data_IF_383994827331
#
_entry.id   IF_383994827331
#
_cell.length_a   1.000
_cell.length_b   1.000
_cell.length_c   1.000
_cell.angle_alpha   90.00
_cell.angle_beta   90.00
_cell.angle_gamma   90.00
#
_symmetry.space_group_name_H-M   'P 1'
#
loop_
_entity.id
_entity.type
_entity.pdbx_description
1 polymer ?
#
# COMPACT_ATOMS: atom_id res chain seq x y z
N UNK A 1 -25.65 30.82 -34.17
CA UNK A 1 -24.63 31.97 -33.85
C UNK A 1 -25.83 32.55 -32.10
N UNK A 2 -25.32 32.25 -31.22
CA UNK A 2 -25.91 33.45 -29.96
C UNK A 2 -25.35 32.13 -28.54
N UNK A 3 -24.65 32.75 -27.76
CA UNK A 3 -23.75 31.87 -26.56
C UNK A 3 -25.25 31.41 -25.42
N UNK A 4 -24.92 30.35 -25.11
CA UNK A 4 -25.96 29.71 -24.04
C UNK A 4 -25.04 30.57 -22.77
N UNK A 5 -26.02 31.10 -21.80
CA UNK A 5 -25.74 30.94 -20.15
C UNK A 5 -25.22 29.94 -19.46
N UNK A 6 -24.32 29.69 -18.95
CA UNK A 6 -24.24 28.58 -17.93
C UNK A 6 -24.26 29.23 -16.44
N UNK A 7 -24.87 28.79 -15.41
CA UNK A 7 -25.14 29.21 -14.74
C UNK A 7 -23.72 28.77 -13.47
N UNK A 8 -23.06 29.61 -12.90
CA UNK A 8 -22.28 29.29 -11.91
C UNK A 8 -22.58 28.65 -10.70
N UNK A 9 -22.19 26.97 -9.94
CA UNK A 9 -22.48 26.68 -9.04
C UNK A 9 -21.63 27.78 -7.78
N UNK A 10 -22.58 27.96 -6.80
CA UNK A 10 -22.16 29.32 -5.90
C UNK A 10 -21.70 28.26 -4.79
N UNK A 11 -20.42 28.24 -4.46
CA UNK A 11 -20.02 27.54 -3.20
C UNK A 11 -20.67 27.95 -2.11
N UNK A 12 -20.89 27.46 -0.93
CA UNK A 12 -21.66 27.98 0.42
C UNK A 12 -20.59 28.53 0.77
N UNK A 13 -20.82 30.10 1.06
CA UNK A 13 -19.72 30.54 2.00
C UNK A 13 -19.23 30.24 3.20
N UNK A 14 -18.07 30.17 3.88
CA UNK A 14 -17.40 29.49 4.89
C UNK A 14 -16.25 29.64 5.53
N UNK A 15 -15.04 29.31 4.19
CA UNK A 15 -14.25 28.78 4.18
C UNK A 15 -12.99 29.01 3.23
N UNK A 16 -12.82 30.40 2.84
CA UNK A 16 -11.40 30.93 3.10
C UNK A 16 -10.75 32.26 2.68
N UNK A 17 -10.44 32.47 3.52
CA UNK A 17 -10.08 33.73 3.93
C UNK A 17 -8.75 34.29 3.14
N UNK A 18 -8.78 34.25 1.86
CA UNK A 18 -7.16 35.03 1.26
C UNK A 18 -6.90 36.32 1.88
N UNK A 19 -6.41 36.35 2.52
CA UNK A 19 -5.97 38.07 2.88
C UNK A 19 -4.26 38.29 1.79
N UNK A 20 -4.77 39.10 1.22
CA UNK A 20 -3.49 39.78 0.13
C UNK A 20 -2.73 40.83 1.09
N UNK A 21 -1.66 40.23 1.03
CA UNK A 21 -0.38 41.06 1.18
C UNK A 21 0.48 40.67 2.02
N UNK A 22 1.89 40.71 1.59
CA UNK A 22 3.31 40.66 2.75
C UNK A 22 3.46 39.38 3.11
N UNK A 23 5.10 38.93 3.27
CA UNK A 23 5.88 37.99 2.97
C UNK A 23 6.11 36.89 3.91
N UNK A 24 5.73 35.71 4.04
CA UNK A 24 6.16 34.60 5.15
C UNK A 24 7.51 34.46 5.05
N UNK A 25 7.97 34.52 5.98
CA UNK A 25 9.39 33.94 6.09
C UNK A 25 9.32 32.53 6.53
N UNK A 26 9.68 31.51 5.92
CA UNK A 26 9.74 30.06 6.86
C UNK A 26 10.45 29.88 7.72
N UNK A 27 10.50 30.21 9.30
CA UNK A 27 10.91 29.50 10.39
C UNK A 27 10.52 28.01 10.35
N UNK A 28 11.52 27.52 10.01
CA UNK A 28 11.90 26.49 10.73
C UNK A 28 11.96 25.67 12.42
N UNK A 29 11.26 25.32 13.39
CA UNK A 29 11.80 25.02 14.26
C UNK A 29 11.05 23.82 14.61
N UNK A 30 12.24 22.53 14.56
CA UNK A 30 11.93 20.96 15.03
C UNK A 30 12.79 20.63 15.66
N UNK A 31 13.40 20.35 16.87
CA UNK A 31 14.54 19.92 17.82
C UNK A 31 14.60 18.95 18.04
N UNK A 32 15.61 18.02 17.57
CA UNK A 32 15.80 16.56 18.03
C UNK A 32 16.29 16.34 19.31
N UNK A 33 15.86 15.56 20.14
CA UNK A 33 16.12 15.64 21.38
C UNK A 33 16.68 14.32 20.83
N UNK A 34 18.37 13.89 21.24
CA UNK A 34 19.05 13.17 21.07
C UNK A 34 19.21 12.37 22.78
N UNK A 35 18.93 11.01 22.37
CA UNK A 35 19.48 10.04 23.88
C UNK A 35 20.55 9.52 23.82
N UNK A 36 21.29 9.17 24.66
CA UNK A 36 22.79 8.92 24.05
C UNK A 36 22.93 7.14 24.64
N UNK A 37 23.52 6.19 24.22
CA UNK A 37 23.74 4.98 24.32
C UNK A 37 25.78 5.46 24.52
N UNK A 38 26.53 4.57 25.86
CA UNK A 38 28.15 4.64 25.69
C UNK A 38 28.70 3.81 24.56
N UNK A 39 29.98 4.00 24.61
CA UNK A 39 31.35 3.66 23.76
C UNK A 39 31.83 2.30 24.48
N UNK A 40 32.16 1.08 23.74
CA UNK A 40 33.40 0.58 23.78
C UNK A 40 34.39 0.64 23.00
N UNK A 41 35.71 0.53 23.54
CA UNK A 41 37.35 0.98 23.16
C UNK A 41 37.81 -0.07 22.54
N UNK A 42 38.47 0.24 21.37
CA UNK A 42 39.52 -0.69 21.37
C UNK A 42 39.48 -2.20 20.58
N UNK A 43 40.01 -2.20 19.47
CA UNK A 43 40.68 -3.18 19.11
C UNK A 43 41.17 -3.02 17.71
N UNK A 44 43.02 -3.15 17.15
CA UNK A 44 44.08 -2.33 16.31
C UNK A 44 44.04 -3.25 14.91
N UNK A 45 44.36 -2.64 13.85
CA UNK A 45 44.73 -2.65 12.48
C UNK A 45 45.00 -3.67 11.53
N UNK A 46 45.21 -3.63 10.37
CA UNK A 46 45.85 -2.72 9.33
C UNK A 46 45.25 -2.87 8.03
N UNK A 47 44.84 -1.78 7.50
CA UNK A 47 45.17 -1.20 5.86
C UNK A 47 44.76 -2.30 4.72
N UNK A 48 44.08 -1.95 3.91
CA UNK A 48 44.09 -2.31 2.30
C UNK A 48 43.33 -1.16 1.73
N UNK A 49 44.27 -0.59 1.00
CA UNK A 49 44.15 1.10 0.49
C UNK A 49 43.70 0.63 -0.74
N UNK A 50 42.42 0.48 -1.09
CA UNK A 50 41.63 0.67 -2.63
C UNK A 50 41.30 1.85 -2.78
N UNK A 51 41.75 3.58 -3.66
CA UNK A 51 41.18 4.57 -3.47
C UNK A 51 40.39 4.35 -4.30
N UNK A 52 38.95 4.66 -4.25
CA UNK A 52 38.10 4.84 -4.88
C UNK A 52 37.33 6.06 -4.58
N UNK A 53 37.70 7.57 -5.11
CA UNK A 53 36.91 8.28 -4.60
C UNK A 53 35.59 8.45 -4.72
N UNK A 54 34.71 9.03 -3.79
CA UNK A 54 33.62 9.50 -3.96
C UNK A 54 33.11 9.97 -5.38
N UNK A 55 32.37 9.09 -6.06
CA UNK A 55 31.19 9.43 -7.17
C UNK A 55 30.09 10.16 -6.55
N UNK A 56 30.19 11.70 -6.35
CA UNK A 56 29.00 12.34 -6.17
C UNK A 56 28.06 12.13 -7.06
N UNK A 57 27.22 11.70 -7.00
CA UNK A 57 26.42 11.55 -8.12
C UNK A 57 25.39 13.25 -8.00
N UNK A 58 25.21 13.95 -8.76
CA UNK A 58 24.78 15.28 -8.81
C UNK A 58 23.20 14.85 -8.07
N UNK A 59 22.90 15.46 -7.32
CA UNK A 59 21.28 15.08 -6.67
C UNK A 59 20.53 15.71 -7.85
N UNK A 60 19.64 14.75 -8.33
CA UNK A 60 18.61 15.34 -9.15
C UNK A 60 17.45 15.70 -8.41
N UNK A 61 17.00 16.81 -8.60
CA UNK A 61 15.97 17.91 -7.66
C UNK A 61 14.56 16.88 -7.70
N UNK A 62 14.11 15.31 -7.25
CA UNK A 62 13.14 15.04 -7.20
C UNK A 62 12.24 15.89 -6.34
N UNK A 63 11.26 17.03 -7.20
CA UNK A 63 10.07 17.74 -6.76
C UNK A 63 8.95 16.44 -6.69
N UNK A 64 8.80 15.23 -5.69
CA UNK A 64 8.02 14.58 -5.76
C UNK A 64 6.87 15.39 -4.57
N UNK A 65 5.63 15.85 -5.14
CA UNK A 65 5.25 16.31 -4.40
C UNK A 65 4.15 15.68 -3.44
N UNK A 66 4.67 15.11 -2.28
CA UNK A 66 3.93 14.33 -1.64
C UNK A 66 3.01 15.31 -0.61
N UNK A 67 1.81 14.73 -1.06
CA UNK A 67 0.53 15.67 0.03
C UNK A 67 -0.53 14.52 0.53
N UNK A 68 -0.51 14.63 1.53
CA UNK A 68 -1.58 13.32 2.55
C UNK A 68 -3.08 14.01 1.83
N UNK A 69 -3.55 12.88 1.07
CA UNK A 69 -4.99 13.46 0.24
C UNK A 69 -6.05 13.50 1.44
N UNK A 70 -6.80 13.98 1.61
CA UNK A 70 -7.70 14.62 2.53
C UNK A 70 -9.32 13.29 1.50
N UNK A 71 -10.02 13.02 2.29
CA UNK A 71 -10.55 11.60 2.22
C UNK A 71 -11.09 10.79 0.68
N UNK A 72 -11.05 11.88 -0.54
CA UNK A 72 -11.21 11.99 -1.27
C UNK A 72 -10.59 10.87 -2.70
N UNK A 73 -11.28 10.53 -3.49
CA UNK A 73 -10.90 9.65 -4.19
C UNK A 73 -9.65 8.57 -4.10
N UNK A 74 -9.09 7.80 -5.46
CA UNK A 74 -7.77 7.15 -5.81
C UNK A 74 -7.14 8.29 -5.85
N UNK A 75 -5.55 8.24 -5.44
CA UNK A 75 -4.76 9.37 -5.06
C UNK A 75 -4.17 9.95 -6.71
N UNK A 76 -4.71 8.93 -7.83
CA UNK A 76 -4.26 9.58 -9.09
C UNK A 76 -4.69 11.11 -9.45
N UNK A 77 -6.43 10.90 -9.06
CA UNK A 77 -7.11 12.12 -9.15
C UNK A 77 -7.31 13.35 -8.48
N UNK A 78 -6.36 13.65 -7.60
CA UNK A 78 -6.43 14.98 -6.78
C UNK A 78 -4.77 15.28 -6.82
N UNK A 79 -3.97 14.47 -6.96
CA UNK A 79 -2.60 14.93 -7.08
C UNK A 79 -2.10 14.84 -8.52
N UNK A 80 -2.69 14.70 -9.29
CA UNK A 80 -3.09 15.60 -10.51
C UNK A 80 -2.82 16.70 -11.09
N UNK A 81 -4.60 16.97 -10.23
CA UNK A 81 -4.40 18.54 -10.33
C UNK A 81 -3.53 19.95 -9.63
N UNK A 82 -3.30 19.18 -8.33
CA UNK A 82 -2.55 19.78 -7.19
C UNK A 82 -1.21 20.01 -7.92
N UNK A 83 -0.28 18.49 -8.35
CA UNK A 83 0.66 19.14 -8.99
C UNK A 83 0.60 20.04 -10.06
N UNK A 84 -0.34 19.90 -10.42
CA UNK A 84 -0.13 20.76 -11.89
C UNK A 84 0.00 22.28 -11.19
N UNK A 85 -1.22 22.81 -10.21
CA UNK A 85 -0.53 23.88 -9.73
C UNK A 85 0.46 24.43 -8.94
N UNK A 86 0.86 23.29 -8.36
CA UNK A 86 2.46 23.91 -7.60
C UNK A 86 3.55 23.96 -9.07
N UNK A 87 3.53 23.08 -10.20
CA UNK A 87 3.93 23.05 -10.72
C UNK A 87 4.33 24.94 -11.43
N UNK A 88 2.83 25.16 -11.98
CA UNK A 88 3.06 26.53 -12.27
C UNK A 88 3.11 27.38 -11.10
N UNK A 89 3.59 27.32 -10.08
CA UNK A 89 3.72 28.13 -9.22
C UNK A 89 5.74 28.03 -9.51
N UNK A 90 6.18 26.74 -9.64
CA UNK A 90 7.79 26.35 -9.80
C UNK A 90 8.39 27.55 -11.10
N UNK A 91 7.30 26.93 -12.13
CA UNK A 91 7.55 27.62 -13.56
C UNK A 91 7.53 29.19 -13.53
N UNK A 92 6.92 29.66 -12.27
CA UNK A 92 6.81 31.52 -12.38
C UNK A 92 8.69 32.07 -12.00
N UNK A 93 9.02 31.17 -11.19
CA UNK A 93 10.25 31.56 -10.77
C UNK A 93 11.47 31.04 -11.75
N UNK A 94 11.15 29.79 -12.67
CA UNK A 94 12.38 29.42 -13.24
C UNK A 94 12.24 29.56 -14.63
N UNK A 95 12.34 30.79 -15.54
CA UNK A 95 11.38 30.51 -16.99
C UNK A 95 11.87 29.37 -18.26
N UNK A 96 13.27 29.06 -17.51
CA UNK A 96 14.44 28.37 -18.98
C UNK A 96 13.77 26.60 -17.99
N UNK A 97 13.16 26.48 -16.64
CA UNK A 97 12.93 24.39 -16.72
C UNK A 97 11.44 24.56 -17.53
N UNK A 98 11.05 25.52 -18.01
CA UNK A 98 9.70 25.19 -19.22
C UNK A 98 9.50 23.73 -19.70
N UNK A 99 10.68 23.31 -20.52
CA UNK A 99 10.27 22.28 -21.37
C UNK A 99 11.29 20.94 -20.27
N UNK A 100 11.46 21.42 -19.02
CA UNK A 100 12.07 20.12 -17.97
C UNK A 100 10.70 19.58 -17.02
N UNK A 101 9.59 20.46 -16.92
CA UNK A 101 8.48 20.06 -16.09
C UNK A 101 7.24 18.92 -17.19
N UNK A 102 7.85 18.35 -17.54
CA UNK A 102 6.86 16.88 -17.89
C UNK A 102 6.79 16.10 -16.84
N UNK A 103 6.66 16.54 -15.92
CA UNK A 103 7.32 15.57 -14.19
C UNK A 103 5.65 15.06 -14.21
N UNK A 104 4.55 15.40 -14.72
CA UNK A 104 3.48 14.95 -14.62
C UNK A 104 3.45 13.50 -15.33
N UNK A 105 3.88 13.37 -16.22
CA UNK A 105 3.63 12.08 -16.77
C UNK A 105 5.16 11.41 -16.74
N UNK A 106 6.34 11.90 -15.51
CA UNK A 106 7.33 10.93 -15.36
C UNK A 106 6.49 9.52 -14.59
N UNK A 107 7.31 8.27 -15.03
CA UNK A 107 6.47 6.98 -14.69
C UNK A 107 6.48 7.16 -12.99
N UNK A 108 7.50 7.86 -12.19
CA UNK A 108 8.42 8.11 -11.10
C UNK A 108 7.06 8.21 -9.58
N UNK A 109 5.98 8.54 -10.31
CA UNK A 109 4.90 8.16 -8.95
C UNK A 109 4.14 6.65 -9.72
N UNK A 110 4.62 6.04 -10.60
CA UNK A 110 4.10 4.95 -10.71
C UNK A 110 2.81 4.17 -10.65
N UNK A 111 1.77 4.67 -11.16
CA UNK A 111 0.35 4.13 -11.00
C UNK A 111 0.20 3.07 -12.13
N UNK A 112 -0.62 2.32 -11.47
CA UNK A 112 -0.92 1.02 -11.98
C UNK A 112 0.44 -0.28 -12.68
N UNK A 113 1.31 0.16 -12.09
CA UNK A 113 2.49 -0.18 -12.64
C UNK A 113 3.29 -1.13 -11.13
N UNK A 114 4.37 -2.27 -11.57
CA UNK A 114 5.03 -2.49 -10.12
C UNK A 114 6.09 -1.91 -10.25
N UNK A 115 6.81 -1.10 -9.45
CA UNK A 115 7.68 -0.52 -9.14
C UNK A 115 8.58 -0.23 -7.43
N UNK A 116 10.03 -0.24 -7.62
CA UNK A 116 10.92 -0.61 -6.54
C UNK A 116 10.33 1.11 -5.66
N UNK A 117 10.11 1.93 -5.87
CA UNK A 117 9.71 3.47 -5.74
C UNK A 117 8.57 2.96 -4.85
N UNK A 118 7.18 2.46 -5.23
CA UNK A 118 6.00 2.73 -4.49
C UNK A 118 6.45 1.01 -3.03
N UNK A 119 7.39 0.03 -3.34
CA UNK A 119 8.02 -0.35 -2.33
C UNK A 119 8.67 0.14 -1.19
N UNK A 120 9.63 1.17 -1.44
CA UNK A 120 10.58 2.03 -0.35
C UNK A 120 9.88 2.81 -0.10
N UNK A 121 9.56 3.59 -0.94
CA UNK A 121 8.82 5.08 -0.31
C UNK A 121 7.39 5.02 0.13
N UNK A 122 6.91 4.21 -0.24
CA UNK A 122 4.97 3.78 -0.53
C UNK A 122 4.07 4.66 -1.20
N UNK A 123 2.94 4.42 -1.62
CA UNK A 123 1.96 5.15 -2.15
C UNK A 123 1.02 4.71 -1.22
N UNK A 124 0.41 5.84 -1.17
CA UNK A 124 -1.57 5.47 -0.67
C UNK A 124 -1.27 5.50 0.71
N UNK A 125 -1.84 4.76 1.42
CA UNK A 125 -1.48 3.48 2.59
C UNK A 125 -0.91 2.92 3.11
N UNK A 126 0.47 2.87 3.35
CA UNK A 126 1.29 2.07 4.35
C UNK A 126 0.51 1.30 5.77
N UNK A 127 0.27 -0.10 5.73
CA UNK A 127 -0.49 -0.63 6.46
C UNK A 127 0.45 -2.03 7.17
N UNK A 128 0.51 -2.19 8.59
CA UNK A 128 0.92 -3.26 9.30
C UNK A 128 0.19 -4.02 9.81
N UNK A 129 0.13 -5.20 9.52
CA UNK A 129 -1.22 -5.97 10.72
C UNK A 129 -0.58 -6.94 11.09
N UNK A 130 -0.68 -7.50 12.55
CA UNK A 130 0.39 -8.51 12.47
C UNK A 130 -1.10 -9.20 14.03
N UNK A 131 -0.43 -10.67 13.91
CA UNK A 131 -1.85 -11.65 14.84
C UNK A 131 -0.92 -12.71 15.87
N UNK A 132 -1.14 -13.01 16.81
CA UNK A 132 -0.64 -13.90 17.79
C UNK A 132 -1.74 -15.60 17.63
N UNK A 133 -1.70 -16.71 16.78
CA UNK A 133 -2.61 -17.05 16.68
C UNK A 133 -2.03 -18.85 17.60
N UNK A 134 -2.70 -19.05 18.62
CA UNK A 134 -2.08 -19.94 19.26
C UNK A 134 -1.99 -21.50 19.36
N UNK A 135 -1.51 -22.25 19.35
CA UNK A 135 -1.26 -23.45 18.75
C UNK A 135 -2.26 -24.46 18.41
N UNK A 136 -3.17 -24.48 19.57
CA UNK A 136 -4.20 -25.06 19.49
C UNK A 136 -5.05 -24.63 18.59
N UNK A 137 -5.38 -24.11 18.05
CA UNK A 137 -6.34 -23.32 16.71
C UNK A 137 -5.05 -23.99 15.29
N UNK A 138 -4.22 -23.62 15.62
CA UNK A 138 -3.07 -23.79 14.49
C UNK A 138 -3.25 -25.53 13.76
N UNK A 139 -3.63 -26.32 14.94
CA UNK A 139 -3.90 -27.63 14.70
C UNK A 139 -5.35 -27.86 14.59
N UNK A 140 -6.04 -27.36 15.17
CA UNK A 140 -7.50 -27.50 15.12
C UNK A 140 -8.25 -26.76 14.10
N UNK A 141 -7.46 -25.87 13.65
CA UNK A 141 -8.24 -25.07 12.42
C UNK A 141 -7.54 -25.51 11.11
N UNK A 142 -6.22 -24.91 11.01
CA UNK A 142 -5.53 -24.98 10.27
C UNK A 142 -4.93 -26.16 9.69
N UNK A 143 -5.22 -26.94 10.52
CA UNK A 143 -4.83 -28.72 10.77
C UNK A 143 -3.21 -28.63 9.84
N UNK A 144 -2.38 -28.19 11.02
CA UNK A 144 -0.82 -27.88 10.38
C UNK A 144 -0.18 -27.84 11.65
N UNK A 145 1.18 -27.25 11.18
CA UNK A 145 1.85 -26.98 12.88
C UNK A 145 2.83 -25.96 12.44
N UNK A 146 2.92 -25.28 13.79
CA UNK A 146 3.57 -24.18 13.48
C UNK A 146 5.49 -24.35 12.89
N UNK A 147 5.76 -24.73 12.93
CA UNK A 147 7.01 -25.38 12.37
C UNK A 147 7.29 -25.19 10.68
N UNK A 148 6.02 -26.16 10.36
CA UNK A 148 5.88 -26.15 9.10
C UNK A 148 5.31 -25.25 8.39
N UNK A 149 4.58 -24.07 8.95
CA UNK A 149 3.87 -23.02 8.44
C UNK A 149 5.15 -21.92 8.52
N UNK A 150 6.20 -21.66 9.36
CA UNK A 150 7.21 -21.37 9.20
C UNK A 150 8.26 -21.31 8.07
N UNK A 151 8.71 -22.83 8.37
CA UNK A 151 9.54 -23.39 7.16
C UNK A 151 8.76 -23.20 5.96
N UNK A 152 7.54 -23.59 5.74
CA UNK A 152 6.59 -23.39 4.24
C UNK A 152 7.16 -21.55 4.07
N UNK A 153 6.54 -20.49 4.70
CA UNK A 153 7.04 -19.40 4.88
C UNK A 153 8.15 -18.81 3.97
N UNK A 154 9.21 -19.60 4.69
CA UNK A 154 10.49 -19.13 4.39
C UNK A 154 10.89 -19.48 3.25
N UNK A 155 10.41 -21.01 2.64
CA UNK A 155 11.12 -21.25 1.39
C UNK A 155 9.86 -20.48 0.37
N UNK A 156 8.87 -20.71 0.38
CA UNK A 156 7.58 -19.94 -0.70
C UNK A 156 7.90 -18.76 -0.43
N UNK A 157 7.57 -17.93 0.14
CA UNK A 157 7.42 -16.51 0.15
C UNK A 157 8.60 -15.45 0.60
N UNK A 158 9.42 -16.08 1.32
CA UNK A 158 10.81 -15.43 0.75
C UNK A 158 11.52 -15.87 -0.22
N UNK A 159 12.15 -16.78 0.50
CA UNK A 159 13.51 -17.75 -0.85
C UNK A 159 12.75 -18.11 -2.02
N UNK A 160 12.07 -18.51 -2.37
CA UNK A 160 11.28 -18.62 -3.62
C UNK A 160 10.69 -17.24 -4.01
N UNK A 161 10.21 -16.04 -4.02
CA UNK A 161 10.16 -15.06 -4.33
C UNK A 161 11.41 -14.38 -4.21
N UNK A 162 12.23 -14.19 -3.63
CA UNK A 162 13.72 -13.68 -4.59
C UNK A 162 14.42 -14.75 -5.35
N UNK A 163 14.14 -15.70 -5.71
CA UNK A 163 14.62 -16.52 -6.70
C UNK A 163 13.75 -16.10 -8.07
N UNK A 164 12.92 -15.90 -7.92
CA UNK A 164 11.81 -15.62 -9.14
C UNK A 164 12.36 -13.78 -9.13
N UNK A 165 12.68 -12.90 -8.66
CA UNK A 165 13.21 -11.55 -8.93
C UNK A 165 12.01 -10.94 -8.59
N UNK A 166 11.14 -11.47 -7.72
CA UNK A 166 10.18 -10.42 -7.16
C UNK A 166 9.93 -9.66 -6.79
N UNK A 167 9.08 -8.43 -7.27
CA UNK A 167 9.17 -6.80 -6.50
C UNK A 167 8.24 -6.45 -5.67
N UNK A 168 8.53 -6.66 -4.37
CA UNK A 168 7.24 -6.79 -3.38
C UNK A 168 6.24 -7.13 -3.29
N UNK A 169 6.98 -8.59 -4.70
CA UNK A 169 5.33 -9.85 -4.09
C UNK A 169 6.19 -10.90 -3.32
N UNK A 170 6.43 -10.69 -1.49
CA UNK A 170 6.94 -11.64 -0.93
C UNK A 170 5.46 -12.57 0.26
N UNK A 171 4.59 -12.67 -0.97
CA UNK A 171 3.20 -13.10 -0.30
C UNK A 171 2.86 -14.49 -0.72
N UNK A 172 1.80 -15.06 -0.35
CA UNK A 172 1.07 -16.21 -0.94
C UNK A 172 0.15 -15.55 -2.42
N UNK A 173 -1.10 -14.64 -2.03
CA UNK A 173 -2.02 -14.23 -2.86
C UNK A 173 -2.40 -13.07 -2.21
N UNK A 174 -2.03 -12.21 -1.86
CA UNK A 174 -2.66 -10.85 -1.61
C UNK A 174 -3.17 -10.19 -2.31
N UNK A 175 -2.96 -10.45 -3.49
CA UNK A 175 -3.63 -9.86 -5.02
C UNK A 175 -4.93 -10.23 -4.42
N UNK A 176 -5.07 -11.66 -4.50
CA UNK A 176 -6.45 -12.27 -4.55
C UNK A 176 -7.89 -11.47 -3.29
N UNK A 177 -7.13 -11.29 -2.59
CA UNK A 177 -7.83 -10.60 -1.39
C UNK A 177 -8.25 -9.49 -1.66
N UNK A 178 -7.23 -8.18 -2.32
CA UNK A 178 -6.95 -6.96 -3.03
C UNK A 178 -7.95 -6.61 -3.85
N UNK A 179 -8.01 -7.88 -4.72
CA UNK A 179 -9.21 -7.24 -6.05
C UNK A 179 -10.41 -7.52 -6.06
N UNK A 180 -10.60 -8.85 -5.07
CA UNK A 180 -12.07 -8.98 -4.28
C UNK A 180 -12.69 -7.87 -3.43
N UNK A 181 -11.72 -7.17 -2.66
CA UNK A 181 -12.35 -6.18 -1.80
C UNK A 181 -12.42 -4.71 -2.53
N UNK A 182 -11.56 -4.90 -3.73
CA UNK A 182 -11.67 -3.83 -4.58
C UNK A 182 -12.82 -3.88 -5.69
N UNK A 183 -13.02 -4.65 -6.24
CA UNK A 183 -14.53 -4.85 -6.72
C UNK A 183 -15.76 -4.95 -6.00
N UNK A 184 -15.94 -4.91 -4.92
CA UNK A 184 -16.74 -5.41 -3.98
C UNK A 184 -17.56 -3.71 -3.58
N UNK A 185 -15.56 -2.93 -2.75
CA UNK A 185 -16.18 -1.70 -2.66
C UNK A 185 -15.67 -0.32 -3.57
N UNK A 186 -15.89 -0.54 -4.89
CA UNK A 186 -15.58 -0.37 -6.26
C UNK A 186 -14.18 1.01 -5.58
N UNK A 187 -13.44 0.45 -5.56
CA UNK A 187 -12.04 0.89 -5.95
C UNK A 187 -11.42 1.09 -7.25
N UNK A 188 -10.31 1.39 -7.68
CA UNK A 188 -9.92 1.08 -8.81
C UNK A 188 -9.20 -0.46 -9.33
N UNK A 189 -9.72 -1.72 -9.61
CA UNK A 189 -9.04 -2.48 -9.61
C UNK A 189 -7.42 -2.21 -10.48
N UNK A 190 -7.10 -1.86 -11.42
CA UNK A 190 -5.97 -1.43 -12.37
C UNK A 190 -4.91 -1.17 -11.00
N UNK A 191 -4.95 -1.07 -9.60
CA UNK A 191 -4.58 -0.26 -9.11
C UNK A 191 -3.80 -1.54 -7.80
N UNK A 192 -4.84 -2.45 -7.82
CA UNK A 192 -4.05 -4.11 -7.69
C UNK A 192 -2.91 -4.23 -7.85
N UNK A 193 -2.32 -4.01 -8.76
CA UNK A 193 -0.89 -4.02 -9.09
C UNK A 193 0.12 -3.29 -7.99
N UNK A 194 -0.13 -2.34 -7.72
CA UNK A 194 0.66 -1.83 -6.72
C UNK A 194 0.10 -2.24 -5.45
N UNK A 195 -1.01 -1.85 -5.08
CA UNK A 195 -1.67 -2.16 -3.57
C UNK A 195 -1.60 -3.80 -3.37
N UNK A 196 -1.24 -4.55 -3.89
CA UNK A 196 -0.90 -6.27 -3.45
C UNK A 196 0.46 -6.69 -2.84
N UNK A 197 1.33 -5.45 -3.12
CA UNK A 197 2.82 -5.61 -2.71
C UNK A 197 2.46 -5.90 -1.44
N UNK A 198 2.84 -6.80 -0.61
CA UNK A 198 2.69 -7.24 0.17
C UNK A 198 3.88 -8.32 0.61
N UNK A 199 4.75 -8.20 1.90
CA UNK A 199 5.61 -9.21 2.48
C UNK A 199 4.78 -9.96 4.00
N UNK A 200 4.91 -11.31 3.75
CA UNK A 200 4.17 -11.95 5.07
C UNK A 200 5.43 -12.33 5.77
N UNK A 201 5.27 -12.48 6.72
CA UNK A 201 6.36 -12.61 7.80
C UNK A 201 5.52 -13.85 8.68
N UNK A 202 6.16 -14.91 9.06
CA UNK A 202 6.06 -16.35 9.91
C UNK A 202 6.97 -16.23 11.16
N UNK A 203 6.79 -16.59 12.32
CA UNK A 203 7.43 -16.44 13.41
C UNK A 203 6.91 -17.75 14.39
N UNK A 204 7.87 -18.08 15.19
CA UNK A 204 7.30 -19.64 16.10
C UNK A 204 7.67 -18.68 17.13
N UNK A 205 6.66 -17.88 18.29
CA UNK A 205 7.24 -17.28 19.59
C UNK A 205 6.35 -18.10 20.74
N UNK A 206 6.66 -18.18 22.07
CA UNK A 206 6.02 -18.57 23.20
C UNK A 206 7.02 -19.97 23.16
N UNK A 207 8.55 -20.04 22.89
CA UNK A 207 8.61 -21.58 22.90
C UNK A 207 8.47 -22.23 21.79
N UNK A 208 7.72 -21.91 20.28
CA UNK A 208 7.27 -22.41 19.19
C UNK A 208 5.90 -23.04 19.78
N UNK A 209 5.38 -22.80 20.35
CA UNK A 209 3.81 -23.25 21.07
C UNK A 209 3.14 -22.23 19.77
N UNK A 210 3.27 -21.32 19.72
CA UNK A 210 2.27 -20.80 19.37
C UNK A 210 2.79 -19.85 18.07
N UNK A 211 2.29 -19.41 17.00
CA UNK A 211 2.18 -18.55 15.36
C UNK A 211 2.33 -17.21 15.76
N UNK A 212 3.09 -16.15 15.48
CA UNK A 212 3.32 -14.80 14.99
C UNK A 212 3.33 -15.14 13.66
N UNK A 213 2.20 -13.93 13.02
CA UNK A 213 1.74 -13.70 11.74
C UNK A 213 1.83 -12.19 11.25
N UNK A 214 2.74 -11.87 10.67
CA UNK A 214 2.59 -10.10 10.02
C UNK A 214 2.34 -10.11 8.73
N UNK A 215 1.63 -9.09 8.01
CA UNK A 215 1.69 -8.34 6.68
C UNK A 215 2.19 -7.25 6.58
N UNK A 216 2.92 -6.65 5.94
CA UNK A 216 3.02 -5.18 5.64
C UNK A 216 2.80 -4.92 4.00
N UNK A 217 2.00 -4.28 4.21
CA UNK A 217 1.44 -3.30 2.81
C UNK A 217 1.87 -2.07 2.96
N UNK A 218 2.90 -1.42 2.07
CA UNK A 218 3.63 -0.24 1.83
C UNK A 218 2.52 0.67 1.06
N UNK A 219 1.95 0.27 0.34
CA UNK A 219 1.06 0.82 -0.92
C UNK A 219 -0.45 0.53 -1.73
N UNK A 220 -0.78 0.46 -0.29
CA UNK A 220 -2.09 0.35 -0.48
C UNK A 220 -3.41 1.47 -0.61
N UNK A 221 -3.96 1.45 -2.25
CA UNK A 221 -4.26 2.66 -2.73
C UNK A 221 -6.10 2.35 -2.54
N UNK A 222 -6.40 3.27 -1.18
CA UNK A 222 -8.00 2.86 -1.04
C UNK A 222 -8.66 4.56 -0.98
N UNK A 223 -10.17 4.62 -1.54
CA UNK A 223 -10.90 5.84 -0.73
C UNK A 223 -12.41 5.37 -0.66
N UNK A 224 -13.03 6.25 -0.06
CA UNK A 224 -14.14 6.10 0.29
C UNK A 224 -15.23 6.63 -0.34
N UNK A 225 -14.76 7.86 -1.05
CA UNK A 225 -15.76 8.90 -1.85
C UNK A 225 -15.42 8.88 -3.43
N UNK A 226 -16.18 9.35 -4.11
CA UNK A 226 -16.15 9.00 -5.48
C UNK A 226 -15.66 8.22 -6.24
N UNK A 227 -15.34 8.05 -7.60
CA UNK A 227 -15.55 7.11 -8.67
C UNK A 227 -15.95 6.24 -8.33
N UNK A 228 -15.56 4.40 -8.10
CA UNK A 228 -16.46 3.40 -8.17
C UNK A 228 -17.35 3.36 -6.93
N UNK A 229 -16.88 4.13 -5.99
CA UNK A 229 -17.42 3.99 -4.52
C UNK A 229 -18.70 4.58 -4.54
N UNK A 230 -19.18 5.21 -5.60
CA UNK A 230 -21.04 6.10 -5.30
C UNK A 230 -22.06 5.21 -6.58
N UNK A 231 -21.49 4.11 -6.79
CA UNK A 231 -22.05 3.32 -6.82
C UNK A 231 -23.22 2.43 -5.97
N UNK A 232 -24.57 2.40 -6.24
CA UNK A 232 -25.31 2.03 -5.38
C UNK A 232 -25.03 0.88 -4.28
N UNK A 233 -24.60 -0.23 -5.29
CA UNK A 233 -23.94 -1.35 -4.32
C UNK A 233 -23.11 -1.74 -4.14
N UNK A 234 -21.64 -1.11 -4.55
CA UNK A 234 -20.53 -0.60 -3.95
C UNK A 234 -20.91 0.12 -2.69
N UNK A 235 -21.30 0.94 -2.49
CA UNK A 235 -21.74 1.80 -1.17
C UNK A 235 -22.42 1.17 -0.19
N UNK A 236 -23.26 0.17 -0.46
CA UNK A 236 -23.74 -0.55 0.27
C UNK A 236 -22.30 -1.70 1.30
N UNK A 237 -21.65 -1.92 0.49
CA UNK A 237 -20.61 -2.68 0.75
C UNK A 237 -19.98 -2.12 1.83
N UNK A 238 -19.23 -0.53 1.46
CA UNK A 238 -19.24 0.43 1.88
C UNK A 238 -19.80 0.50 3.52
N UNK A 239 -20.96 0.68 3.82
CA UNK A 239 -22.03 0.84 4.21
C UNK A 239 -21.85 -0.07 5.60
N UNK A 240 -21.74 -1.70 4.81
CA UNK A 240 -21.11 -2.65 5.69
C UNK A 240 -19.92 -3.01 6.66
N UNK A 241 -19.80 -2.45 5.84
CA UNK A 241 -17.99 -1.84 6.60
C UNK A 241 -17.74 -0.94 7.30
N UNK A 242 -18.71 0.01 7.66
CA UNK A 242 -19.09 0.75 8.32
C UNK A 242 -18.01 2.36 7.66
N UNK A 243 -17.62 2.30 6.55
CA UNK A 243 -16.52 3.40 5.96
C UNK A 243 -16.92 3.97 5.01
N UNK A 244 -18.62 4.37 4.47
CA UNK A 244 -18.73 4.93 3.41
C UNK A 244 -18.98 6.43 3.73
N UNK A 245 -18.28 7.26 2.91
CA UNK A 245 -18.53 8.61 3.13
C UNK A 245 -17.18 9.28 3.44
N UNK A 246 -17.06 10.72 3.77
CA UNK A 246 -16.39 11.23 4.22
C UNK A 246 -16.44 10.98 5.86
N UNK A 247 -15.40 11.25 6.88
CA UNK A 247 -15.53 11.70 8.06
C UNK A 247 -15.41 13.05 8.31
N UNK A 248 -16.24 13.69 9.05
CA UNK A 248 -16.45 15.19 9.55
C UNK A 248 -15.49 15.46 10.45
N UNK A 249 -15.28 14.39 11.58
CA UNK A 249 -14.52 14.87 12.61
C UNK A 249 -12.80 14.30 12.57
N UNK A 250 -12.80 13.52 11.48
CA UNK A 250 -11.17 13.56 10.82
C UNK A 250 -11.33 12.50 9.93
N UNK A 251 -11.03 13.98 9.18
CA UNK A 251 -10.83 13.52 7.73
C UNK A 251 -9.47 12.24 6.90
N UNK A 252 -9.92 11.51 6.25
CA UNK A 252 -9.25 10.33 6.02
C UNK A 252 -9.71 9.27 6.97
N UNK A 253 -10.02 9.27 7.86
CA UNK A 253 -10.45 8.07 9.30
C UNK A 253 -10.84 6.91 8.41
N UNK A 254 -12.21 6.83 7.63
CA UNK A 254 -12.76 6.15 6.58
C UNK A 254 -11.90 5.20 5.65
N UNK A 255 -11.03 6.23 5.05
CA UNK A 255 -9.85 5.24 4.27
C UNK A 255 -8.63 5.07 4.90
N UNK A 256 -8.49 5.44 6.28
CA UNK A 256 -7.20 4.75 7.48
C UNK A 256 -8.16 3.17 7.38
N UNK A 257 -9.26 2.99 7.97
CA UNK A 257 -10.08 2.10 8.33
C UNK A 257 -9.99 1.07 6.95
N UNK A 258 -10.59 1.22 6.05
CA UNK A 258 -10.89 0.55 4.90
C UNK A 258 -9.36 0.04 4.52
N UNK A 259 -8.33 0.69 4.54
CA UNK A 259 -7.48 -0.03 4.84
C UNK A 259 -6.43 -0.85 5.59
N UNK A 260 -6.93 -0.67 6.70
CA UNK A 260 -6.80 -1.93 7.66
C UNK A 260 -7.37 -3.28 7.26
N UNK A 261 -8.80 -2.81 7.04
CA UNK A 261 -9.48 -3.94 6.90
C UNK A 261 -8.83 -4.90 5.31
N UNK A 262 -8.50 -3.74 4.55
CA UNK A 262 -7.48 -4.70 3.37
C UNK A 262 -6.83 -5.61 4.02
N UNK A 263 -5.97 -4.85 4.53
CA UNK A 263 -4.57 -5.40 4.96
C UNK A 263 -4.95 -6.52 6.34
N UNK A 264 -6.51 -6.68 7.34
CA UNK A 264 -5.98 -7.77 7.80
C UNK A 264 -7.19 -8.85 7.27
N UNK A 265 -7.60 -8.80 6.36
CA UNK A 265 -7.98 -9.46 5.10
C UNK A 265 -7.23 -10.27 4.77
N UNK A 266 -6.12 -9.59 4.11
CA UNK A 266 -4.79 -10.12 3.65
C UNK A 266 -4.08 -11.06 4.05
N UNK A 267 -4.17 -10.64 6.03
CA UNK A 267 -3.21 -11.52 6.58
C UNK A 267 -4.37 -12.62 7.23
N UNK A 268 -5.33 -12.42 7.37
CA UNK A 268 -6.57 -13.86 7.05
C UNK A 268 -6.29 -14.98 5.98
N UNK A 269 -6.59 -14.43 4.90
CA UNK A 269 -6.38 -14.88 3.47
C UNK A 269 -4.98 -15.85 3.07
N UNK A 270 -3.69 -15.09 3.79
CA UNK A 270 -2.64 -15.64 3.79
C UNK A 270 -2.55 -16.75 4.58
N UNK A 271 -2.80 -16.63 6.06
CA UNK A 271 -3.23 -18.07 6.87
C UNK A 271 -3.82 -18.71 6.48
N UNK A 272 -4.80 -18.68 6.08
CA UNK A 272 -5.69 -19.91 5.43
C UNK A 272 -4.97 -20.52 4.32
N UNK A 273 -3.91 -19.84 3.12
CA UNK A 273 -3.70 -20.35 2.06
C UNK A 273 -2.23 -21.14 2.52
N UNK A 274 -1.23 -20.94 3.51
CA UNK A 274 -0.23 -21.16 3.95
C UNK A 274 -0.70 -22.38 4.44
N UNK A 275 -1.75 -22.26 5.45
CA UNK A 275 -1.93 -23.39 6.32
C UNK A 275 -2.68 -24.78 5.02
N UNK A 276 -3.15 -24.32 4.27
CA UNK A 276 -3.84 -25.53 3.20
C UNK A 276 -2.44 -25.62 2.07
N UNK A 277 -1.44 -25.20 1.52
CA UNK A 277 -0.19 -25.40 1.33
C UNK A 277 0.44 -26.96 1.98
N UNK A 278 0.75 -26.20 3.78
CA UNK A 278 1.28 -26.70 4.63
C UNK A 278 0.72 -28.05 4.86
N UNK A 279 -0.77 -28.39 4.75
CA UNK A 279 -1.15 -29.29 4.99
C UNK A 279 -1.55 -30.51 3.96
N UNK A 280 -1.13 -29.88 2.87
CA UNK A 280 -0.55 -30.55 1.28
C UNK A 280 -2.57 -31.08 1.30
N UNK A 281 -3.46 -29.57 1.11
CA UNK A 281 -4.50 -30.01 0.83
C UNK A 281 -4.95 -28.88 -0.30
N UNK A 282 -4.19 -28.25 -0.79
CA UNK A 282 -4.34 -27.21 -1.56
C UNK A 282 -5.54 -27.89 -2.87
N UNK A 283 -4.62 -29.02 -3.37
CA UNK A 283 -5.14 -29.74 -4.74
C UNK A 283 -6.56 -30.49 -4.55
N UNK A 284 -6.60 -30.86 -3.06
CA UNK A 284 -7.87 -31.19 -2.83
C UNK A 284 -9.53 -30.22 -2.39
N UNK A 285 -8.74 -29.39 -2.18
CA UNK A 285 -9.95 -27.98 -1.87
C UNK A 285 -10.33 -26.89 -3.20
N UNK A 286 -9.07 -26.97 -3.75
CA UNK A 286 -9.30 -26.62 -5.24
C UNK A 286 -10.72 -27.41 -6.14
N UNK A 287 -10.09 -29.05 -6.25
CA UNK A 287 -11.02 -29.59 -6.91
C UNK A 287 -12.53 -30.05 -6.23
N UNK A 288 -12.22 -29.41 -5.10
CA UNK A 288 -13.33 -29.87 -4.30
C UNK A 288 -14.40 -28.66 -4.32
N UNK A 289 -14.25 -27.14 -4.63
CA UNK A 289 -14.70 -25.34 -4.72
C UNK A 289 -14.74 -25.03 -5.79
N UNK A 290 -13.43 -24.94 -6.20
CA UNK A 290 -13.04 -24.75 -7.51
C UNK A 290 -13.54 -25.31 -8.73
N UNK A 291 -14.04 -26.45 -8.98
CA UNK A 291 -14.96 -27.07 -10.27
C UNK A 291 -16.03 -27.31 -9.77
N UNK A 292 -16.67 -27.29 -10.64
CA UNK A 292 -18.58 -27.11 -10.68
C UNK A 292 -18.34 -28.88 -10.65
N UNK A 293 -19.51 -29.58 -10.07
CA UNK A 293 -19.23 -31.05 -9.88
C UNK A 293 -19.78 -31.68 -11.07
N UNK A 294 -20.14 -30.75 -12.05
CA UNK A 294 -20.36 -31.30 -13.48
C UNK A 294 -18.86 -31.58 -14.27
N UNK A 295 -17.78 -31.29 -13.85
CA UNK A 295 -16.78 -31.24 -15.00
C UNK A 295 -16.46 -32.32 -14.05
N UNK A 296 -16.40 -33.25 -13.19
CA UNK A 296 -15.59 -34.14 -12.62
C UNK A 296 -16.99 -35.34 -13.34
N UNK A 297 -17.82 -35.55 -13.84
CA UNK A 297 -18.71 -36.36 -13.71
C UNK A 297 -18.61 -37.14 -15.35
N UNK A 298 -17.55 -35.93 -16.39
CA UNK A 298 -17.48 -36.28 -17.69
C UNK A 298 -16.41 -36.47 -17.52
N UNK A 299 -15.43 -36.25 -16.87
CA UNK A 299 -14.00 -36.63 -16.99
C UNK A 299 -13.50 -38.48 -16.40
N UNK A 300 -14.94 -38.93 -15.82
CA UNK A 300 -15.09 -40.64 -15.38
C UNK A 300 -15.53 -40.83 -16.23
N UNK A 301 -16.45 -40.61 -17.28
CA UNK A 301 -16.63 -41.29 -19.02
C UNK A 301 -16.23 -41.17 -19.45
#
# INVERSE_FOLDING_TARGET
>A
MRPFSGNAARCPSGMCSCRSGSPARCSWTGATTMFPWPPLRDASLPALTAAAGPLQRPGVPSACCSVTPCPAHPPSSYLAPSGQRSSRCFLRRLPILRHWLLSSISNYCSDKKATAVNWIDGRGKSVVCEATIKGRVVQSVLKTTVEKLVELNIIKNLAGSAVAGALGGFNAHASNIVTALFIATGQDPAQNVESSQCITMLEAVNEGKDLHISVTMPSIEVGTIGGGTSLTSQAACLNLLGVKGPNHGSPGANARLLATIVAGSVLAGELSLLAALAAGQLVKSHMKYNRSSKDVANAAS
#
